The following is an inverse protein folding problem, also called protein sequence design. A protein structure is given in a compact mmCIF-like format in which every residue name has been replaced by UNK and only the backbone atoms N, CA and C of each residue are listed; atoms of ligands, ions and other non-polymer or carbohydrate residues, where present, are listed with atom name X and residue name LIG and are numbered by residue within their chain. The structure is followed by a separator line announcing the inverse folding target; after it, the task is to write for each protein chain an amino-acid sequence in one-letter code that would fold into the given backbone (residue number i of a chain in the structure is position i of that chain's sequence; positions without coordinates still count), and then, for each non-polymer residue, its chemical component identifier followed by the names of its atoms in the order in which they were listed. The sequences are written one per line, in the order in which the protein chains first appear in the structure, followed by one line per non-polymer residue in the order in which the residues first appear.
data_IF_848801459602
#
_entry.id   IF_848801459602
#
_cell.length_a   1.000
_cell.length_b   1.000
_cell.length_c   1.000
_cell.angle_alpha   90.00
_cell.angle_beta   90.00
_cell.angle_gamma   90.00
#
_symmetry.space_group_name_H-M   'P 1'
#
loop_
_entity.id
_entity.type
_entity.pdbx_description
1 polymer ?
#
# COMPACT_ATOMS: atom_id res chain seq x y z
N UNK A 1 -29.04 -3.85 5.29
CA UNK A 1 -28.26 -3.93 4.11
C UNK A 1 -27.18 -2.92 3.92
N UNK A 2 -27.22 -1.37 3.79
CA UNK A 2 -26.53 -0.30 3.95
C UNK A 2 -25.60 -0.49 4.51
N UNK A 3 -25.76 -0.32 6.25
CA UNK A 3 -24.88 -0.35 7.05
C UNK A 3 -23.70 -1.15 7.27
N UNK A 4 -23.67 -2.63 6.49
CA UNK A 4 -22.53 -3.09 6.07
C UNK A 4 -22.20 -2.87 4.89
N UNK A 5 -22.63 -2.29 3.96
CA UNK A 5 -21.87 -1.59 2.70
C UNK A 5 -21.11 -0.16 2.78
N UNK A 6 -21.36 0.16 3.85
CA UNK A 6 -20.98 1.54 4.57
C UNK A 6 -19.90 1.25 5.69
N UNK A 7 -19.90 0.34 6.28
CA UNK A 7 -18.72 -0.53 7.06
C UNK A 7 -17.49 -0.71 6.56
N UNK A 8 -17.98 -1.55 5.03
CA UNK A 8 -16.83 -2.26 4.69
C UNK A 8 -15.71 -1.03 3.59
N UNK A 9 -16.93 -0.10 2.99
CA UNK A 9 -16.01 0.89 2.60
C UNK A 9 -15.14 1.70 3.48
N UNK A 10 -15.56 2.01 5.06
CA UNK A 10 -15.04 3.06 5.92
C UNK A 10 -14.05 1.84 5.78
N UNK A 11 -13.52 0.22 6.28
CA UNK A 11 -12.36 -0.67 6.61
C UNK A 11 -11.32 -0.43 4.99
N UNK A 12 -12.20 -0.45 4.21
CA UNK A 12 -11.12 -0.64 2.97
C UNK A 12 -10.88 0.98 2.58
N UNK A 13 -11.45 2.28 2.29
CA UNK A 13 -10.66 3.34 2.78
C UNK A 13 -9.68 3.39 3.56
N UNK A 14 -9.56 2.91 4.63
CA UNK A 14 -8.84 3.40 5.61
C UNK A 14 -7.64 2.36 5.46
N UNK A 15 -7.65 1.42 5.35
CA UNK A 15 -6.54 0.39 4.84
C UNK A 15 -5.65 0.80 3.66
N UNK A 16 -6.72 1.40 2.11
CA UNK A 16 -5.93 2.42 1.27
C UNK A 16 -5.26 3.28 1.66
N UNK A 17 -5.39 3.84 2.73
CA UNK A 17 -4.43 4.94 3.42
C UNK A 17 -3.20 4.44 4.04
N UNK A 18 -3.31 3.31 5.13
CA UNK A 18 -2.27 2.98 5.57
C UNK A 18 -1.13 2.07 5.22
N UNK A 19 -2.45 0.98 4.27
CA UNK A 19 -1.79 0.12 3.79
C UNK A 19 -0.50 0.48 3.00
N UNK A 20 -0.37 1.22 1.94
CA UNK A 20 1.64 1.24 1.07
C UNK A 20 2.54 1.60 2.10
N UNK A 21 2.67 2.00 3.25
CA UNK A 21 3.08 2.82 4.49
C UNK A 21 3.71 0.41 5.34
N UNK A 22 2.91 0.36 5.14
CA UNK A 22 2.95 -0.81 5.74
C UNK A 22 3.76 -2.06 4.87
N UNK A 23 3.50 -2.12 3.85
CA UNK A 23 4.38 -2.84 2.82
C UNK A 23 5.85 -3.10 2.92
N UNK A 24 6.07 -2.26 3.08
CA UNK A 24 7.54 -2.50 3.32
C UNK A 24 7.77 -3.62 4.64
N UNK A 25 7.55 -3.17 5.43
CA UNK A 25 7.19 -4.06 6.84
C UNK A 25 6.90 -5.74 6.75
N UNK A 26 5.76 -5.95 5.67
CA UNK A 26 5.21 -7.18 5.35
C UNK A 26 6.63 -7.84 4.36
N UNK A 27 7.39 -7.28 3.45
CA UNK A 27 8.50 -7.40 2.37
C UNK A 27 9.65 -7.90 3.70
N UNK A 28 9.42 -7.12 4.96
CA UNK A 28 10.45 -7.03 6.31
C UNK A 28 10.57 -9.00 6.74
N UNK A 29 9.54 -8.41 7.44
CA UNK A 29 8.97 -9.23 9.02
C UNK A 29 8.20 -10.58 8.38
N UNK A 30 7.60 -10.93 6.60
CA UNK A 30 6.80 -11.98 6.10
C UNK A 30 7.56 -12.74 5.26
N UNK A 31 8.48 -12.03 4.55
CA UNK A 31 8.90 -12.48 3.34
C UNK A 31 8.45 -11.93 1.91
N UNK A 32 8.66 -12.37 0.73
CA UNK A 32 8.39 -11.75 -0.68
C UNK A 32 7.16 -12.12 -1.19
N UNK A 33 6.72 -13.23 -0.47
CA UNK A 33 4.79 -13.40 -0.99
C UNK A 33 3.86 -12.57 -0.33
N UNK A 34 4.25 -12.54 1.08
CA UNK A 34 3.93 -11.62 1.85
C UNK A 34 3.61 -10.51 1.23
N UNK A 35 4.71 -9.88 0.93
CA UNK A 35 4.80 -8.62 0.68
C UNK A 35 4.27 -7.97 -0.94
N UNK A 36 4.77 -8.77 -2.02
CA UNK A 36 3.61 -8.45 -2.79
C UNK A 36 2.03 -8.89 -2.97
N UNK A 37 1.59 -10.03 -2.31
CA UNK A 37 -0.02 -10.10 -1.73
C UNK A 37 -0.16 -8.64 -1.13
N UNK A 38 0.20 -8.23 0.21
CA UNK A 38 0.04 -6.81 0.25
C UNK A 38 0.20 -5.57 -1.00
N UNK A 39 1.04 -5.39 -1.63
CA UNK A 39 1.33 -4.70 -2.86
C UNK A 39 -0.34 -4.84 -3.30
N UNK A 40 -0.76 -6.19 -3.79
CA UNK A 40 -1.57 -5.91 -4.81
C UNK A 40 -3.15 -6.00 -3.83
N UNK A 41 -3.30 -6.52 -2.65
CA UNK A 41 -4.46 -5.68 -1.67
C UNK A 41 -4.33 -4.34 -2.21
N UNK A 42 -2.53 -3.48 -1.62
CA UNK A 42 -3.23 -2.06 -1.74
C UNK A 42 -3.58 -1.79 -2.93
N UNK A 43 -3.26 -2.04 -4.29
CA UNK A 43 -3.87 -1.23 -5.21
C UNK A 43 -5.35 -1.46 -5.50
N UNK A 44 -5.48 -2.92 -4.71
CA UNK A 44 -7.07 -3.30 -5.51
C UNK A 44 -8.11 -2.44 -4.23
N UNK A 45 -7.68 -2.06 -3.10
CA UNK A 45 -8.22 -0.87 -2.59
C UNK A 45 -8.25 0.63 -2.86
N UNK A 46 -7.07 0.99 -3.49
CA UNK A 46 -6.75 2.30 -4.22
C UNK A 46 -8.03 2.29 -5.44
N UNK A 47 -7.54 1.15 -6.63
CA UNK A 47 -8.53 1.04 -7.68
C UNK A 47 -10.21 1.03 -6.72
N UNK A 48 -10.40 0.33 -5.85
CA UNK A 48 -11.84 0.75 -5.41
C UNK A 48 -12.10 2.11 -4.85
N UNK A 49 -11.30 2.67 -4.24
CA UNK A 49 -11.75 4.23 -3.84
C UNK A 49 -11.62 4.92 -4.78
N UNK A 50 -11.32 5.09 -5.88
CA UNK A 50 -11.38 5.46 -7.42
C UNK A 50 -12.93 5.27 -7.94
N UNK A 51 -13.18 4.05 -7.95
CA UNK A 51 -14.69 3.37 -8.26
C UNK A 51 -15.85 4.09 -7.32
N UNK A 52 -15.49 4.18 -6.11
CA UNK A 52 -16.61 4.38 -4.71
C UNK A 52 -16.68 5.99 -5.10
N UNK A 53 -15.67 6.50 -5.13
CA UNK A 53 -15.79 8.13 -5.40
C UNK A 53 -16.27 9.19 -6.72
N UNK A 54 -16.25 7.63 -7.80
CA UNK A 54 -16.82 7.74 -9.06
C UNK A 54 -18.15 7.77 -9.25
N UNK A 55 -18.75 6.70 -8.41
CA UNK A 55 -20.06 7.00 -7.77
C UNK A 55 -21.26 8.18 -8.19
N UNK A 56 -20.44 9.18 -7.99
CA UNK A 56 -21.09 10.18 -7.38
C UNK A 56 -20.17 11.79 -8.23
N UNK A 57 -20.51 12.52 -9.03
CA UNK A 57 -19.99 13.41 -9.31
C UNK A 57 -19.44 14.39 -8.70
N UNK A 58 -20.15 14.95 -7.60
CA UNK A 58 -19.80 16.03 -6.51
C UNK A 58 -18.60 15.56 -5.56
N UNK A 59 -18.65 14.18 -5.39
CA UNK A 59 -18.08 14.01 -4.32
C UNK A 59 -16.43 13.65 -5.28
N UNK A 60 -16.72 12.82 -6.46
CA UNK A 60 -15.52 13.08 -7.48
C UNK A 60 -14.77 14.27 -7.21
N UNK A 61 -15.52 15.52 -7.80
CA UNK A 61 -14.65 16.80 -7.89
C UNK A 61 -14.07 17.19 -6.55
N UNK A 62 -14.65 16.97 -5.51
CA UNK A 62 -14.27 18.04 -4.12
C UNK A 62 -12.57 16.86 -3.89
N UNK A 63 -13.24 15.60 -3.76
CA UNK A 63 -12.31 14.68 -3.26
C UNK A 63 -11.20 14.21 -4.21
N UNK A 64 -11.05 14.07 -5.64
CA UNK A 64 -10.47 13.58 -6.62
C UNK A 64 -9.07 14.22 -6.59
N UNK A 65 -8.79 15.53 -5.94
CA UNK A 65 -7.28 16.29 -6.06
C UNK A 65 -6.89 15.93 -5.06
N UNK A 66 -7.72 15.76 -3.77
CA UNK A 66 -6.84 15.26 -2.41
C UNK A 66 -6.64 14.17 -2.36
N UNK A 67 -7.14 13.06 -3.06
CA UNK A 67 -7.04 11.49 -2.89
C UNK A 67 -5.72 11.38 -4.12
N UNK A 68 -5.74 12.12 -5.38
CA UNK A 68 -4.86 11.89 -6.58
C UNK A 68 -3.46 12.33 -6.07
N UNK A 69 -3.76 13.81 -4.88
CA UNK A 69 -2.06 14.16 -4.24
C UNK A 69 -1.84 13.37 -3.25
N UNK A 70 -2.40 12.22 -2.83
CA UNK A 70 -2.17 11.63 -1.83
C UNK A 70 -1.09 10.13 -2.50
N UNK A 71 -2.11 9.64 -4.25
CA UNK A 71 -1.60 8.69 -4.79
C UNK A 71 -0.10 9.14 -4.92
N UNK A 72 -0.04 10.37 -5.84
CA UNK A 72 1.42 11.13 -6.05
C UNK A 72 2.03 10.94 -4.72
N UNK A 73 2.01 11.06 -3.92
CA UNK A 73 2.83 10.69 -2.24
C UNK A 73 2.95 9.71 -2.09
N UNK A 74 2.06 8.82 -2.43
CA UNK A 74 2.49 6.82 -2.73
C UNK A 74 3.40 6.98 -3.19
N UNK A 75 3.33 7.11 -4.96
CA UNK A 75 4.54 7.09 -5.70
C UNK A 75 6.26 7.39 -5.42
N UNK A 76 6.03 8.22 -3.75
CA UNK A 76 7.45 7.96 -3.40
C UNK A 76 7.66 7.30 -2.14
N UNK A 77 6.27 6.60 -2.04
CA UNK A 77 6.40 5.57 -0.96
C UNK A 77 7.91 4.25 -1.14
N UNK A 78 8.56 4.17 -0.29
CA UNK A 78 9.99 3.59 -0.27
C UNK A 78 9.36 2.09 -0.67
N UNK A 79 9.83 2.17 -2.31
CA UNK A 79 9.75 0.47 -2.33
C UNK A 79 11.08 -0.44 -1.37
N UNK A 80 11.60 -0.71 -0.78
CA UNK A 80 12.89 -0.61 0.07
C UNK A 80 13.16 -2.12 -0.06
N UNK A 81 13.27 -2.15 -1.35
CA UNK A 81 14.26 -3.48 -2.13
C UNK A 81 15.56 -3.05 -2.19
N UNK A 82 15.99 -1.88 -2.27
CA UNK A 82 17.44 -1.93 -2.22
C UNK A 82 18.25 -2.00 -0.39
N UNK A 83 17.35 -2.14 0.20
CA UNK A 83 18.31 -2.26 1.70
C UNK A 83 18.17 -3.56 1.59
N UNK A 84 17.74 -4.58 0.95
CA UNK A 84 17.45 -6.05 1.41
C UNK A 84 18.61 -6.86 0.33
N UNK A 85 19.24 -6.16 -0.87
CA UNK A 85 20.36 -6.67 -1.44
C UNK A 85 21.66 -6.67 -0.12
N UNK A 86 21.88 -5.60 0.30
CA UNK A 86 22.93 -4.72 0.66
C UNK A 86 22.79 -5.20 2.47
N UNK A 87 21.94 -5.51 3.37
CA UNK A 87 22.07 -6.53 4.05
C UNK A 87 22.58 -7.85 4.12
N UNK A 88 21.84 -8.99 3.04
CA UNK A 88 21.98 -10.07 2.93
C UNK A 88 23.55 -10.07 2.11
N UNK A 89 24.16 -9.00 1.46
CA UNK A 89 25.58 -9.06 0.92
C UNK A 89 26.38 -8.80 2.43
N UNK A 90 26.10 -7.75 2.58
CA UNK A 90 27.00 -7.78 4.02
C UNK A 90 26.64 -8.49 5.16
N UNK A 91 25.46 -9.35 5.39
CA UNK A 91 25.62 -10.85 5.87
C UNK A 91 26.32 -12.17 5.70
N UNK A 92 26.34 -11.90 4.41
CA UNK A 92 27.21 -13.31 3.71
C UNK A 92 28.86 -12.83 3.61
N UNK A 93 29.28 -11.64 3.20
CA UNK A 93 30.78 -11.11 3.69
C UNK A 93 31.25 -11.36 5.19
N UNK A 94 30.30 -11.14 5.89
CA UNK A 94 30.77 -11.47 7.40
C UNK A 94 30.64 -13.06 7.64
N UNK A 95 29.89 -13.87 7.29
CA UNK A 95 29.69 -15.38 7.68
C UNK A 95 31.48 -16.14 6.55
N UNK A 96 31.61 -15.52 5.50
CA UNK A 96 32.85 -15.96 4.84
C UNK A 96 33.86 -15.75 5.67
N UNK A 97 34.05 -14.29 6.49
CA UNK A 97 35.44 -14.04 7.79
C UNK A 97 35.73 -14.67 8.30
N UNK A 98 34.60 -15.62 9.23
CA UNK A 98 34.63 -16.40 10.33
C UNK A 98 35.49 -17.91 9.79
#
# INVERSE_FOLDING_TARGET
MYAIFVIVSLIVISFAIVAPWATITAFKSSGRWAGWTMTWATLVAHAYTWIALGQNPEILFFFAPLWGGYEFICSFAPLGLEEQETDDERAAATANEG
#
